data_IF_169611030998
#
_entry.id   IF_169611030998
#
_cell.length_a   1.000
_cell.length_b   1.000
_cell.length_c   1.000
_cell.angle_alpha   90.00
_cell.angle_beta   90.00
_cell.angle_gamma   90.00
#
_symmetry.space_group_name_H-M   'P 1'
#
loop_
_entity.id
_entity.type
_entity.pdbx_description
1 polymer ?
#
# COMPACT_ATOMS: atom_id res chain seq x y z
N UNK A 1 -57.78 -19.12 -5.59
CA UNK A 1 -57.68 -19.92 -6.72
C UNK A 1 -55.97 -19.98 -7.00
N UNK A 2 -55.20 -20.90 -6.96
CA UNK A 2 -53.94 -20.54 -6.60
C UNK A 2 -53.68 -20.79 -8.43
N UNK A 3 -53.03 -19.40 -8.90
CA UNK A 3 -52.07 -18.90 -10.16
C UNK A 3 -51.91 -19.84 -10.69
N UNK A 4 -51.51 -19.63 -12.12
CA UNK A 4 -50.73 -20.70 -13.05
C UNK A 4 -48.82 -20.61 -12.58
N UNK A 5 -48.39 -22.09 -12.41
CA UNK A 5 -47.73 -22.67 -11.82
C UNK A 5 -46.49 -22.98 -13.08
N UNK A 6 -45.52 -22.24 -12.90
CA UNK A 6 -44.21 -23.10 -14.20
C UNK A 6 -43.30 -23.67 -12.96
N UNK A 7 -42.28 -24.26 -13.74
CA UNK A 7 -41.06 -24.51 -13.01
C UNK A 7 -39.32 -24.41 -13.60
N UNK A 8 -38.99 -23.88 -13.11
CA UNK A 8 -37.62 -23.25 -14.07
C UNK A 8 -36.43 -24.37 -13.30
N UNK A 9 -35.77 -24.90 -14.32
CA UNK A 9 -34.06 -25.15 -14.01
C UNK A 9 -33.30 -24.45 -14.18
N UNK A 10 -32.41 -23.78 -13.11
CA UNK A 10 -31.21 -23.36 -13.28
C UNK A 10 -29.67 -24.66 -13.00
N UNK A 11 -29.12 -24.34 -13.88
CA UNK A 11 -27.69 -25.19 -13.91
C UNK A 11 -26.32 -23.85 -13.58
N UNK A 12 -25.09 -24.52 -12.75
CA UNK A 12 -24.38 -24.11 -12.89
C UNK A 12 -22.88 -25.07 -13.67
N UNK A 13 -22.48 -25.02 -15.38
CA UNK A 13 -21.41 -25.71 -15.62
C UNK A 13 -20.66 -26.14 -15.00
N UNK A 14 -19.60 -24.72 -13.97
CA UNK A 14 -18.75 -24.99 -12.82
C UNK A 14 -19.00 -24.55 -11.84
N UNK A 15 -18.23 -24.91 -10.78
CA UNK A 15 -17.97 -24.55 -9.53
C UNK A 15 -18.03 -23.21 -9.34
N UNK A 16 -17.64 -21.97 -10.05
CA UNK A 16 -17.61 -20.76 -9.85
C UNK A 16 -18.77 -19.78 -11.23
N UNK A 17 -19.13 -20.46 -11.73
CA UNK A 17 -20.24 -20.06 -12.65
C UNK A 17 -21.62 -19.56 -12.38
N UNK A 18 -22.26 -18.30 -12.88
CA UNK A 18 -23.19 -17.78 -12.17
C UNK A 18 -24.61 -19.51 -13.01
N UNK A 19 -25.64 -19.24 -12.06
CA UNK A 19 -26.80 -19.70 -12.25
C UNK A 19 -27.25 -19.17 -13.41
N UNK A 20 -27.51 -19.88 -14.60
CA UNK A 20 -28.06 -19.58 -16.22
C UNK A 20 -29.74 -20.81 -16.35
N UNK A 21 -30.47 -20.36 -16.73
CA UNK A 21 -31.69 -20.66 -17.20
C UNK A 21 -31.99 -22.03 -18.16
N UNK A 22 -31.75 -22.47 -17.51
CA UNK A 22 -31.77 -24.12 -18.93
C UNK A 22 -33.14 -24.24 -19.62
N UNK A 23 -34.20 -24.26 -18.59
CA UNK A 23 -35.27 -24.98 -19.24
C UNK A 23 -36.47 -23.80 -18.22
N UNK A 24 -37.77 -23.85 -18.81
CA UNK A 24 -39.01 -23.83 -18.06
C UNK A 24 -39.79 -25.03 -18.39
N UNK A 25 -40.44 -25.66 -17.57
CA UNK A 25 -42.09 -26.14 -18.36
C UNK A 25 -42.58 -25.84 -16.86
N UNK A 26 -44.41 -26.26 -17.29
CA UNK A 26 -45.49 -26.38 -16.17
C UNK A 26 -45.53 -28.09 -15.86
N UNK A 27 -44.32 -28.49 -16.05
CA UNK A 27 -44.63 -30.48 -15.39
C UNK A 27 -43.18 -30.12 -14.70
N UNK A 28 -43.94 -30.56 -13.55
CA UNK A 28 -42.83 -30.52 -12.12
C UNK A 28 -41.73 -31.55 -12.14
N UNK A 29 -42.50 -33.12 -12.60
CA UNK A 29 -41.75 -34.54 -12.73
C UNK A 29 -40.54 -34.31 -13.98
N UNK A 30 -40.81 -33.44 -15.61
CA UNK A 30 -39.97 -33.07 -16.39
C UNK A 30 -38.93 -32.41 -15.70
N UNK A 31 -39.09 -31.55 -14.82
CA UNK A 31 -38.11 -30.34 -14.51
C UNK A 31 -37.30 -31.19 -13.36
N UNK A 32 -37.85 -31.91 -12.31
CA UNK A 32 -36.85 -32.83 -12.05
C UNK A 32 -35.91 -33.50 -12.63
N UNK A 33 -36.61 -34.65 -13.80
CA UNK A 33 -35.97 -35.59 -14.41
C UNK A 33 -35.06 -34.63 -14.96
N UNK A 34 -34.81 -33.59 -15.79
CA UNK A 34 -33.89 -32.91 -16.19
C UNK A 34 -33.19 -32.55 -15.28
N UNK A 35 -33.34 -32.07 -14.39
CA UNK A 35 -32.34 -31.47 -13.64
C UNK A 35 -31.60 -32.78 -12.76
N UNK A 36 -31.96 -33.89 -12.59
CA UNK A 36 -31.32 -35.19 -12.20
C UNK A 36 -30.12 -35.78 -13.87
N UNK A 37 -30.92 -35.65 -14.70
CA UNK A 37 -30.05 -35.71 -15.79
C UNK A 37 -28.49 -34.90 -16.05
N UNK A 38 -29.00 -33.59 -15.94
CA UNK A 38 -27.84 -32.90 -16.51
C UNK A 38 -26.85 -33.17 -14.99
N UNK A 39 -26.74 -33.40 -14.11
CA UNK A 39 -26.34 -33.68 -13.13
C UNK A 39 -25.52 -35.39 -13.28
N UNK A 40 -26.42 -36.19 -13.93
CA UNK A 40 -26.11 -37.49 -13.89
C UNK A 40 -25.17 -37.51 -15.40
N UNK A 41 -25.06 -36.80 -16.32
CA UNK A 41 -24.54 -36.75 -17.26
C UNK A 41 -23.29 -36.16 -17.21
N UNK A 42 -22.58 -35.46 -15.80
CA UNK A 42 -21.85 -34.46 -15.99
C UNK A 42 -21.94 -33.09 -16.94
N UNK A 43 -22.95 -33.16 -17.21
CA UNK A 43 -23.14 -31.63 -17.98
C UNK A 43 -23.32 -30.28 -17.12
N UNK A 44 -23.38 -30.61 -15.72
CA UNK A 44 -23.58 -29.77 -14.91
C UNK A 44 -22.79 -29.66 -13.23
N UNK A 45 -22.14 -28.99 -12.95
CA UNK A 45 -21.97 -29.24 -11.51
C UNK A 45 -22.45 -29.29 -10.38
N UNK A 46 -23.26 -28.08 -10.70
CA UNK A 46 -25.14 -28.07 -9.73
C UNK A 46 -26.22 -27.38 -10.26
N UNK A 47 -27.41 -27.71 -9.44
CA UNK A 47 -29.10 -27.93 -10.37
C UNK A 47 -29.62 -27.10 -9.49
N UNK A 48 -30.70 -26.62 -9.76
CA UNK A 48 -31.45 -25.77 -9.25
C UNK A 48 -32.79 -25.64 -9.65
N UNK A 49 -34.17 -26.81 -9.16
CA UNK A 49 -35.42 -26.18 -9.94
C UNK A 49 -36.43 -25.49 -8.52
N UNK A 50 -36.57 -24.46 -9.06
CA UNK A 50 -37.77 -23.37 -8.48
C UNK A 50 -39.29 -23.54 -9.34
N UNK A 51 -39.84 -23.74 -8.22
CA UNK A 51 -41.41 -23.37 -8.32
C UNK A 51 -41.93 -21.91 -8.82
N UNK A 52 -42.38 -21.19 -9.92
CA UNK A 52 -42.98 -19.99 -9.68
C UNK A 52 -44.19 -19.89 -9.12
N UNK A 53 -45.14 -19.38 -9.04
CA UNK A 53 -46.70 -19.42 -8.77
C UNK A 53 -47.12 -17.94 -8.97
N UNK A 54 -48.15 -17.19 -9.76
CA UNK A 54 -48.27 -16.48 -10.24
C UNK A 54 -49.14 -16.18 -8.69
N UNK A 55 -49.54 -14.60 -8.38
CA UNK A 55 -50.49 -14.29 -7.46
C UNK A 55 -51.36 -13.59 -8.25
N UNK A 56 -52.81 -14.24 -8.69
CA UNK A 56 -53.73 -13.37 -9.18
C UNK A 56 -54.05 -11.98 -9.11
N UNK A 57 -53.74 -11.52 -7.53
CA UNK A 57 -54.16 -10.63 -6.76
C UNK A 57 -53.01 -9.34 -7.12
N UNK A 58 -51.69 -9.82 -6.97
CA UNK A 58 -50.82 -8.66 -6.58
C UNK A 58 -49.90 -8.40 -8.22
N UNK A 59 -50.17 -9.70 -9.10
CA UNK A 59 -49.50 -9.96 -10.04
C UNK A 59 -47.85 -10.69 -9.70
N UNK A 60 -47.46 -10.63 -8.54
CA UNK A 60 -46.08 -10.99 -8.65
C UNK A 60 -45.87 -12.40 -8.47
N UNK A 61 -45.04 -12.97 -8.68
CA UNK A 61 -44.42 -14.25 -8.61
C UNK A 61 -43.97 -14.42 -7.49
N UNK A 62 -44.50 -15.64 -7.08
CA UNK A 62 -43.58 -16.32 -6.09
C UNK A 62 -42.91 -17.69 -6.28
N UNK A 63 -41.50 -17.54 -5.68
CA UNK A 63 -40.77 -18.43 -5.79
C UNK A 63 -40.16 -19.38 -4.85
N UNK A 64 -40.49 -20.34 -5.00
CA UNK A 64 -40.38 -21.62 -3.88
C UNK A 64 -39.33 -23.10 -4.24
N UNK A 65 -38.05 -22.79 -3.62
CA UNK A 65 -36.91 -23.64 -4.68
C UNK A 65 -37.66 -25.04 -4.09
N UNK A 66 -37.52 -25.89 -4.90
CA UNK A 66 -38.10 -27.36 -5.03
C UNK A 66 -36.68 -28.31 -5.13
N UNK A 67 -36.00 -28.16 -5.37
CA UNK A 67 -34.51 -29.07 -5.35
C UNK A 67 -33.14 -28.20 -5.66
N UNK A 68 -32.88 -28.60 -4.80
CA UNK A 68 -31.21 -28.09 -4.80
C UNK A 68 -29.63 -29.45 -5.12
N UNK A 69 -29.48 -29.46 -5.69
CA UNK A 69 -28.57 -30.93 -5.99
C UNK A 69 -26.98 -30.32 -6.27
N UNK A 70 -25.83 -30.84 -6.31
CA UNK A 70 -24.46 -30.66 -6.39
C UNK A 70 -24.13 -29.82 -5.52
N UNK A 71 -22.81 -29.98 -4.73
CA UNK A 71 -21.83 -29.74 -3.61
C UNK A 71 -21.65 -27.65 -4.34
N UNK A 72 -22.04 -26.48 -3.91
CA UNK A 72 -21.13 -25.50 -4.24
C UNK A 72 -20.02 -25.89 -3.16
N UNK A 73 -18.85 -26.37 -4.23
CA UNK A 73 -17.80 -26.38 -3.49
C UNK A 73 -16.82 -24.98 -3.71
N UNK A 74 -16.97 -24.51 -2.61
CA UNK A 74 -16.26 -23.01 -1.78
C UNK A 74 -14.67 -23.73 -2.21
N UNK A 75 -13.96 -23.84 -2.82
CA UNK A 75 -12.53 -24.65 -2.33
C UNK A 75 -12.35 -23.69 -1.51
N UNK A 76 -12.08 -24.03 -0.47
CA UNK A 76 -11.27 -23.25 0.36
C UNK A 76 -9.84 -23.08 0.50
N UNK A 77 -9.25 -21.89 -0.47
CA UNK A 77 -7.80 -21.79 -0.58
C UNK A 77 -7.04 -21.89 0.46
N UNK A 78 -6.04 -23.20 0.47
CA UNK A 78 -5.18 -23.99 1.41
C UNK A 78 -4.37 -23.11 2.33
N UNK A 79 -5.39 -23.08 3.30
CA UNK A 79 -4.99 -21.65 4.31
C UNK A 79 -2.85 -22.32 4.28
N UNK A 80 -1.79 -21.38 3.91
CA UNK A 80 -0.73 -21.73 4.11
C UNK A 80 -0.06 -21.58 5.00
N UNK A 81 0.84 -22.77 5.91
CA UNK A 81 1.08 -22.46 7.50
C UNK A 81 2.17 -21.24 7.66
N UNK A 82 1.95 -20.73 8.86
CA UNK A 82 2.69 -19.32 9.12
C UNK A 82 3.84 -19.60 9.29
N UNK A 83 4.76 -20.68 9.26
CA UNK A 83 6.26 -20.81 8.69
C UNK A 83 6.38 -20.80 7.53
N UNK A 84 5.37 -20.75 6.67
CA UNK A 84 5.28 -20.56 5.22
C UNK A 84 5.04 -19.56 4.54
N UNK A 85 4.09 -19.41 5.27
CA UNK A 85 3.89 -17.32 4.69
C UNK A 85 5.24 -16.62 5.22
N UNK A 86 5.52 -16.19 4.11
CA UNK A 86 7.01 -14.99 4.26
C UNK A 86 6.92 -14.17 5.39
N UNK A 87 7.89 -12.83 5.52
CA UNK A 87 8.22 -12.60 6.48
C UNK A 87 6.94 -11.38 6.89
N UNK A 88 6.39 -11.88 7.83
CA UNK A 88 4.94 -11.14 8.40
C UNK A 88 5.80 -10.36 9.94
N UNK A 89 5.07 -8.86 10.13
CA UNK A 89 5.77 -8.49 10.79
C UNK A 89 4.15 -8.88 11.89
N UNK A 90 4.92 -9.21 13.18
CA UNK A 90 4.64 -9.65 14.29
C UNK A 90 4.36 -9.01 15.53
N UNK A 91 5.21 -8.22 15.39
CA UNK A 91 5.08 -7.15 16.53
C UNK A 91 5.90 -6.11 16.49
N UNK A 92 5.41 -4.87 17.08
CA UNK A 92 5.93 -3.42 16.48
C UNK A 92 6.88 -3.02 15.87
N UNK A 93 7.72 -3.62 16.55
CA UNK A 93 9.32 -3.22 16.59
C UNK A 93 9.88 -3.83 15.09
N UNK A 94 9.14 -4.80 14.20
CA UNK A 94 9.22 -5.33 13.23
C UNK A 94 8.72 -4.21 12.26
N UNK A 95 8.21 -3.16 12.26
CA UNK A 95 8.03 -1.84 11.48
C UNK A 95 9.25 -1.26 11.44
N UNK A 96 10.39 -1.25 12.32
CA UNK A 96 11.78 -0.72 11.94
C UNK A 96 12.76 -1.59 10.85
N UNK A 97 12.44 -2.84 10.42
CA UNK A 97 13.03 -3.75 9.62
C UNK A 97 13.02 -2.92 8.09
N UNK A 98 14.09 -2.89 7.45
CA UNK A 98 14.59 -2.16 6.15
C UNK A 98 13.35 -2.01 5.50
N UNK A 99 13.10 -3.50 5.18
CA UNK A 99 11.88 -3.84 4.30
C UNK A 99 11.01 -3.81 4.60
N UNK A 100 10.17 -3.31 5.99
CA UNK A 100 8.79 -3.13 6.52
C UNK A 100 8.85 -1.73 6.08
N UNK A 101 10.00 -0.59 6.58
CA UNK A 101 9.79 0.71 6.14
C UNK A 101 9.73 1.57 4.24
N UNK A 102 10.41 -0.21 3.72
CA UNK A 102 10.40 0.27 2.05
C UNK A 102 8.29 0.12 1.91
N UNK A 103 8.01 -1.01 2.40
CA UNK A 103 7.10 -1.52 2.44
C UNK A 103 5.93 -0.30 2.87
N UNK A 104 6.32 0.11 3.94
CA UNK A 104 5.86 1.66 4.51
C UNK A 104 5.60 2.34 3.28
N UNK A 105 6.91 2.73 3.02
CA UNK A 105 6.92 3.82 1.97
C UNK A 105 5.98 3.75 0.70
N UNK A 106 6.29 2.42 0.36
CA UNK A 106 5.40 2.70 -0.67
C UNK A 106 3.83 2.23 -0.63
N UNK A 107 2.94 1.98 0.70
CA UNK A 107 1.70 2.15 1.29
C UNK A 107 1.01 3.27 1.21
N UNK A 108 2.18 3.87 1.69
CA UNK A 108 2.03 5.15 2.65
C UNK A 108 2.55 6.81 1.46
N UNK A 109 2.67 6.12 0.17
CA UNK A 109 3.59 6.97 -0.59
C UNK A 109 2.87 8.57 -1.24
N UNK A 110 1.86 8.40 -1.03
CA UNK A 110 0.93 9.55 -1.61
C UNK A 110 0.79 10.52 0.08
N UNK A 111 0.40 10.16 1.05
CA UNK A 111 0.20 11.07 2.16
C UNK A 111 2.12 10.92 2.90
N UNK A 112 2.61 10.11 2.63
CA UNK A 112 4.30 10.83 3.03
C UNK A 112 4.73 12.19 1.99
N UNK A 113 4.76 12.01 0.61
CA UNK A 113 4.71 13.19 -0.55
C UNK A 113 4.11 14.36 -0.45
N UNK A 114 2.95 14.01 0.03
CA UNK A 114 2.33 15.36 0.62
C UNK A 114 2.66 16.25 1.64
N UNK A 115 3.47 15.27 2.97
CA UNK A 115 3.71 15.65 3.57
C UNK A 115 5.07 15.98 3.60
N UNK A 116 5.76 15.43 2.70
CA UNK A 116 6.96 15.93 2.78
C UNK A 116 8.30 15.35 3.50
N UNK A 117 8.08 13.97 4.48
CA UNK A 117 8.34 12.91 4.63
C UNK A 117 8.80 11.66 4.75
N UNK A 118 9.55 10.84 5.47
CA UNK A 118 9.83 9.97 5.13
C UNK A 118 9.55 8.57 5.93
N UNK A 119 9.19 7.06 5.54
CA UNK A 119 8.43 6.35 6.81
C UNK A 119 9.46 6.37 7.86
N UNK A 120 10.42 6.33 7.77
CA UNK A 120 11.74 6.50 9.40
C UNK A 120 11.22 7.85 9.94
N UNK A 121 11.20 8.63 9.39
CA UNK A 121 10.22 9.69 10.46
C UNK A 121 9.19 9.58 10.77
N UNK A 122 7.86 9.04 10.64
CA UNK A 122 6.65 8.82 10.68
C UNK A 122 6.94 7.82 11.69
N UNK A 123 8.05 6.96 11.87
CA UNK A 123 8.18 5.84 12.95
C UNK A 123 8.90 6.44 14.30
N UNK A 124 9.19 8.25 14.07
CA UNK A 124 10.10 8.87 15.14
C UNK A 124 9.48 9.55 15.69
N UNK A 125 8.48 10.27 14.80
CA UNK A 125 7.92 11.75 14.86
C UNK A 125 6.51 11.54 15.42
N UNK A 126 6.13 11.97 16.65
CA UNK A 126 4.96 12.08 17.46
C UNK A 126 3.87 12.57 16.36
N UNK A 127 3.82 13.83 16.53
CA UNK A 127 3.35 15.06 15.24
C UNK A 127 2.35 14.48 14.04
N UNK A 128 3.76 13.53 13.49
CA UNK A 128 3.61 12.54 12.00
C UNK A 128 2.39 11.59 12.35
N UNK A 129 2.79 10.65 13.58
CA UNK A 129 1.91 9.42 13.94
C UNK A 129 0.38 9.88 14.50
N UNK A 130 0.47 11.09 14.75
CA UNK A 130 -1.21 11.68 15.21
C UNK A 130 -1.87 12.19 14.40
N UNK A 131 -0.88 12.84 13.36
CA UNK A 131 -1.70 13.22 12.24
C UNK A 131 -2.23 12.21 11.39
N UNK A 132 -1.76 10.92 11.07
CA UNK A 132 -1.72 9.96 10.35
C UNK A 132 -2.99 9.21 11.14
N UNK A 133 -2.76 9.34 12.43
CA UNK A 133 -3.69 8.52 13.09
C UNK A 133 -5.12 9.18 13.13
N UNK A 134 -5.14 10.52 13.24
CA UNK A 134 -6.61 11.39 13.12
C UNK A 134 -6.90 11.35 11.32
N UNK A 135 -6.24 11.05 10.70
CA UNK A 135 -6.74 10.95 9.14
C UNK A 135 -7.59 9.59 8.86
N UNK A 136 -7.47 9.19 9.89
CA UNK A 136 -8.16 7.43 9.50
C UNK A 136 -8.03 6.76 8.45
N UNK A 137 -8.52 6.66 7.39
CA UNK A 137 -8.76 6.38 6.30
C UNK A 137 -7.17 6.28 5.53
N UNK A 138 -6.51 7.08 5.84
CA UNK A 138 -5.25 6.78 5.21
C UNK A 138 -4.86 5.08 5.71
N UNK A 139 -4.67 5.32 6.77
CA UNK A 139 -4.04 4.23 7.10
C UNK A 139 -5.01 3.16 7.29
N UNK A 140 -6.01 2.98 7.17
CA UNK A 140 -7.19 1.83 6.70
C UNK A 140 -6.62 1.28 5.04
N UNK A 141 -6.57 2.56 3.80
CA UNK A 141 -6.37 1.90 2.89
C UNK A 141 -4.78 1.19 3.15
N UNK A 142 -3.91 2.09 3.59
CA UNK A 142 -2.64 1.17 3.71
C UNK A 142 -2.40 -0.44 4.02
N UNK A 143 -3.51 -0.38 5.12
CA UNK A 143 -3.57 -1.73 5.70
C UNK A 143 -4.38 -2.50 4.66
N UNK A 144 -5.27 -2.08 4.05
CA UNK A 144 -5.81 -2.77 2.77
C UNK A 144 -4.85 -3.33 1.51
N UNK A 145 -3.84 -2.44 1.23
CA UNK A 145 -2.95 -2.86 0.02
C UNK A 145 -2.15 -3.76 0.68
N UNK A 146 -2.02 -4.21 1.58
CA UNK A 146 -1.03 -5.36 1.93
C UNK A 146 -2.04 -6.37 2.39
N UNK A 147 -3.01 -6.49 3.24
CA UNK A 147 -3.80 -7.32 3.55
C UNK A 147 -4.68 -7.88 2.73
N UNK A 148 -5.22 -7.63 1.35
CA UNK A 148 -5.81 -7.96 0.41
C UNK A 148 -4.47 -8.70 -0.33
N UNK A 149 -3.48 -8.69 -0.98
CA UNK A 149 -2.53 -9.52 -2.03
C UNK A 149 -2.02 -10.60 -0.89
N UNK A 150 -1.72 -10.56 0.47
CA UNK A 150 -1.61 -11.38 1.20
C UNK A 150 -2.44 -12.67 1.67
N UNK A 151 -3.93 -12.43 1.93
CA UNK A 151 -5.01 -12.85 1.87
C UNK A 151 -4.89 -14.01 0.73
N UNK A 152 -4.65 -13.13 -0.71
CA UNK A 152 -4.90 -13.94 -2.14
C UNK A 152 -3.44 -14.91 -2.01
N UNK A 153 -2.44 -15.08 -0.96
CA UNK A 153 -1.26 -15.92 -1.43
C UNK A 153 -1.29 -16.91 -0.04
N UNK A 154 -1.69 -16.27 1.31
CA UNK A 154 -1.72 -17.43 2.40
C UNK A 154 -2.92 -17.84 2.37
N UNK A 155 -4.06 -17.15 1.82
CA UNK A 155 -5.41 -18.09 2.12
C UNK A 155 -5.90 -17.53 3.13
N UNK A 156 -5.72 -16.75 4.03
CA UNK A 156 -5.73 -16.57 4.92
C UNK A 156 -7.25 -15.61 4.87
N UNK A 157 -8.25 -14.93 6.11
CA UNK A 157 -9.49 -14.26 5.90
C UNK A 157 -8.69 -13.08 5.90
N UNK A 158 -9.19 -12.23 4.54
CA UNK A 158 -8.61 -10.32 4.36
C UNK A 158 -8.74 -9.97 6.10
N UNK A 159 -10.30 -10.44 6.39
CA UNK A 159 -10.39 -9.50 7.70
C UNK A 159 -9.75 -9.81 8.84
N UNK A 160 -9.05 -10.75 8.71
CA UNK A 160 -8.29 -11.18 9.89
C UNK A 160 -7.05 -10.63 10.09
N UNK A 161 -6.49 -10.69 8.70
CA UNK A 161 -4.97 -9.77 8.68
C UNK A 161 -5.12 -8.13 8.51
N UNK A 162 -6.37 -7.40 8.28
CA UNK A 162 -7.01 -6.44 8.60
C UNK A 162 -6.67 -6.16 10.18
N UNK A 163 -7.27 -6.90 10.72
CA UNK A 163 -7.40 -6.74 12.22
C UNK A 163 -6.06 -7.14 13.15
N UNK A 164 -5.17 -7.48 12.25
CA UNK A 164 -3.51 -7.91 12.76
C UNK A 164 -2.98 -6.92 12.28
N UNK A 165 -2.60 -6.40 11.48
CA UNK A 165 -2.13 -5.13 10.91
C UNK A 165 -2.86 -3.74 11.45
N UNK A 166 -3.99 -3.67 11.76
CA UNK A 166 -4.70 -2.69 12.46
C UNK A 166 -4.10 -2.37 13.71
N UNK A 167 -4.12 -3.37 14.40
CA UNK A 167 -3.84 -3.81 15.63
C UNK A 167 -2.28 -3.25 16.31
N UNK A 168 -1.29 -3.79 15.24
CA UNK A 168 -0.11 -3.29 15.37
C UNK A 168 0.13 -1.91 14.79
N UNK A 169 -0.39 -1.11 13.98
CA UNK A 169 -0.22 -0.11 13.73
C UNK A 169 -0.95 0.96 14.41
N UNK A 170 -1.89 0.73 14.99
CA UNK A 170 -2.21 1.32 16.64
C UNK A 170 -1.04 1.10 18.10
N UNK A 171 -0.59 0.00 17.91
CA UNK A 171 0.55 -0.51 19.11
C UNK A 171 1.51 0.73 18.57
N UNK A 172 2.19 0.77 17.40
CA UNK A 172 3.11 1.56 16.90
C UNK A 172 2.98 3.19 16.84
N UNK A 173 1.95 3.54 16.73
CA UNK A 173 1.83 4.89 17.16
C UNK A 173 1.47 5.20 18.42
N UNK A 174 0.64 4.26 19.09
CA UNK A 174 0.52 4.77 20.73
C UNK A 174 2.39 4.67 21.58
N UNK A 175 3.35 4.01 20.86
CA UNK A 175 4.39 3.89 21.28
C UNK A 175 5.05 5.15 21.01
N UNK A 176 4.97 5.47 20.21
CA UNK A 176 5.21 6.96 19.54
C UNK A 176 4.92 8.18 20.27
N UNK A 177 3.96 8.40 20.15
CA UNK A 177 3.02 9.13 20.84
C UNK A 177 3.22 9.65 22.38
N UNK A 178 3.08 7.99 23.06
CA UNK A 178 3.77 8.22 24.54
C UNK A 178 5.05 8.40 24.85
N UNK A 179 5.54 8.41 23.88
CA UNK A 179 6.93 8.65 23.97
C UNK A 179 7.67 10.05 23.74
N UNK A 180 6.45 10.91 23.18
CA UNK A 180 6.61 12.41 22.90
C UNK A 180 6.16 12.96 23.62
N UNK A 181 4.99 12.11 24.17
CA UNK A 181 3.98 12.80 25.85
C UNK A 181 5.07 12.90 26.97
N UNK A 182 6.16 11.78 26.93
CA UNK A 182 6.94 11.82 28.28
C UNK A 182 7.99 12.65 28.28
N UNK A 183 8.31 13.01 27.29
CA UNK A 183 9.39 13.71 26.21
C UNK A 183 10.81 13.45 26.50
N UNK A 184 10.62 12.21 25.70
CA UNK A 184 11.39 10.91 25.48
C UNK A 184 12.58 11.54 24.19
N UNK A 185 12.22 12.40 23.52
CA UNK A 185 13.25 13.37 22.66
C UNK A 185 13.70 14.06 23.07
N UNK A 186 14.95 14.42 23.56
CA UNK A 186 15.33 15.32 23.81
C UNK A 186 15.21 16.65 22.73
N UNK A 187 15.36 18.06 22.78
CA UNK A 187 15.75 19.02 21.83
C UNK A 187 17.09 19.40 21.74
N UNK A 188 17.64 19.38 20.36
CA UNK A 188 19.00 19.88 20.14
C UNK A 188 19.22 21.28 20.46
N UNK A 189 18.66 22.20 20.65
CA UNK A 189 18.23 23.90 21.06
C UNK A 189 19.28 23.59 22.35
N UNK A 190 18.89 22.71 23.52
CA UNK A 190 19.82 22.73 24.52
C UNK A 190 20.89 22.30 25.18
N UNK A 191 21.13 20.98 23.99
CA UNK A 191 21.99 20.16 24.20
C UNK A 191 22.48 19.81 22.92
N UNK A 192 24.16 19.51 22.66
CA UNK A 192 24.72 18.62 21.94
C UNK A 192 24.12 17.30 21.62
N UNK A 193 24.08 16.85 20.08
CA UNK A 193 23.79 15.33 19.93
C UNK A 193 25.02 14.41 20.31
N UNK A 194 26.33 14.80 20.57
CA UNK A 194 26.64 14.45 20.88
C UNK A 194 27.00 13.91 22.78
N UNK A 195 26.39 14.80 23.49
CA UNK A 195 26.53 14.52 24.59
C UNK A 195 24.92 13.53 24.98
N UNK A 196 23.88 13.81 24.02
CA UNK A 196 23.01 12.85 23.91
C UNK A 196 23.46 11.45 23.60
N UNK A 197 24.32 11.42 22.51
CA UNK A 197 24.74 10.09 22.09
C UNK A 197 25.37 9.28 23.60
N UNK A 198 26.56 10.14 23.90
CA UNK A 198 27.04 9.46 25.73
C UNK A 198 26.46 8.77 26.84
N UNK A 199 25.53 10.20 27.23
CA UNK A 199 24.63 9.54 27.95
C UNK A 199 23.69 8.58 27.34
N UNK A 200 23.11 7.84 26.61
CA UNK A 200 22.19 7.31 26.16
C UNK A 200 22.56 5.73 25.50
N UNK A 201 24.33 5.70 25.94
CA UNK A 201 25.35 5.04 25.77
C UNK A 201 24.70 3.88 27.08
N UNK A 202 24.39 2.27 26.09
CA UNK A 202 24.60 1.39 27.37
C UNK A 202 22.26 1.53 27.42
N UNK A 203 22.30 2.28 27.49
CA UNK A 203 20.74 2.06 27.28
C UNK A 203 19.48 1.62 26.96
N UNK A 204 18.25 0.84 27.39
CA UNK A 204 17.28 0.54 26.65
C UNK A 204 16.84 1.55 25.42
N UNK A 205 16.45 0.92 24.19
CA UNK A 205 15.50 1.83 23.67
C UNK A 205 16.76 3.13 22.82
N UNK A 206 17.60 3.01 23.18
CA UNK A 206 18.43 4.04 22.58
C UNK A 206 18.88 4.26 21.01
N UNK A 207 18.46 3.30 20.35
CA UNK A 207 17.96 3.99 18.87
C UNK A 207 16.77 4.03 18.60
N UNK A 208 16.06 4.39 19.25
CA UNK A 208 14.74 4.77 18.83
C UNK A 208 14.81 5.86 19.45
N UNK A 209 14.99 6.09 20.49
CA UNK A 209 15.56 7.92 21.47
C UNK A 209 16.04 8.39 20.14
N UNK A 210 17.58 8.15 19.31
CA UNK A 210 17.73 8.71 19.02
C UNK A 210 17.32 9.27 17.63
N UNK A 211 16.98 7.88 17.00
CA UNK A 211 16.15 7.96 15.48
C UNK A 211 15.32 9.31 15.63
N UNK A 212 14.17 9.41 17.10
CA UNK A 212 13.60 10.42 17.13
C UNK A 212 14.32 11.78 17.63
N UNK A 213 15.55 12.05 18.14
CA UNK A 213 16.14 13.11 17.93
C UNK A 213 16.71 13.90 17.00
N UNK A 214 17.32 12.75 15.75
CA UNK A 214 17.62 13.11 14.55
C UNK A 214 16.30 13.42 13.42
N UNK A 215 15.33 12.84 13.97
CA UNK A 215 14.29 13.32 13.35
C UNK A 215 13.42 14.83 13.86
N UNK A 216 13.58 14.89 14.73
CA UNK A 216 12.93 16.21 15.70
C UNK A 216 14.03 16.90 15.09
N UNK A 217 15.38 16.90 14.46
CA UNK A 217 15.90 17.88 14.07
C UNK A 217 15.56 18.30 12.85
N UNK A 218 15.19 17.62 11.94
CA UNK A 218 14.29 18.28 10.58
C UNK A 218 13.01 18.80 10.75
N UNK A 219 12.21 18.54 12.33
CA UNK A 219 11.21 19.02 11.70
C UNK A 219 10.95 20.70 11.20
N UNK A 220 9.98 21.09 10.49
CA UNK A 220 9.76 22.01 9.34
C UNK A 220 10.99 22.13 8.06
N UNK A 221 11.54 21.13 7.94
CA UNK A 221 12.25 21.55 7.17
C UNK A 221 11.36 20.86 5.80
N UNK A 222 11.69 21.50 4.66
CA UNK A 222 11.18 20.85 3.18
C UNK A 222 12.21 21.21 2.39
N UNK A 223 11.54 20.34 1.40
CA UNK A 223 12.90 19.93 0.53
C UNK A 223 13.88 19.15 0.40
N UNK A 224 14.29 17.96 -0.40
CA UNK A 224 15.09 17.30 0.00
C UNK A 224 16.73 18.17 0.08
N UNK A 225 17.18 18.69 -0.33
CA UNK A 225 18.43 20.25 0.06
C UNK A 225 18.62 20.43 1.24
N UNK A 226 18.27 21.18 1.94
CA UNK A 226 17.84 21.62 3.30
C UNK A 226 18.12 20.53 4.09
N UNK A 227 17.33 19.44 4.09
CA UNK A 227 17.13 18.14 5.12
C UNK A 227 18.58 17.39 5.18
N UNK A 228 18.90 17.45 3.65
CA UNK A 228 20.50 16.41 3.80
C UNK A 228 21.36 17.74 4.20
N UNK A 229 22.06 19.17 3.91
CA UNK A 229 22.64 20.06 4.74
C UNK A 229 22.06 19.83 6.08
N UNK A 230 20.78 20.00 6.79
CA UNK A 230 20.77 19.41 8.77
C UNK A 230 21.59 18.14 8.61
N UNK A 231 21.32 17.21 8.09
CA UNK A 231 21.49 15.77 7.93
C UNK A 231 23.71 15.73 8.08
N UNK A 232 23.63 16.27 7.58
CA UNK A 232 24.98 16.52 7.55
C UNK A 232 26.42 17.73 8.48
N UNK A 233 25.32 18.49 8.73
CA UNK A 233 25.24 19.51 9.72
C UNK A 233 25.76 18.30 11.19
N UNK A 234 24.92 17.36 11.63
CA UNK A 234 24.49 16.53 12.75
C UNK A 234 25.58 15.37 12.56
N UNK A 235 26.21 15.05 11.62
CA UNK A 235 26.81 14.04 11.14
C UNK A 235 28.36 14.95 11.98
N UNK A 236 28.18 15.90 10.99
CA UNK A 236 29.63 16.58 11.55
C UNK A 236 29.62 16.74 13.33
N UNK A 237 28.94 16.77 13.96
CA UNK A 237 28.49 16.90 15.05
C UNK A 237 28.56 15.69 16.24
N UNK A 238 28.62 14.94 15.19
CA UNK A 238 28.58 13.43 15.79
C UNK A 238 29.94 13.13 16.76
N UNK A 239 29.75 12.28 17.70
CA UNK A 239 31.36 11.84 18.50
C UNK A 239 32.08 10.93 17.45
N UNK A 240 33.30 11.71 17.89
CA UNK A 240 34.50 10.99 16.77
C UNK A 240 34.37 9.44 16.51
N UNK A 241 34.18 8.51 17.13
CA UNK A 241 33.99 6.91 17.41
C UNK A 241 33.05 6.42 18.51
N UNK A 242 33.04 4.98 17.95
CA UNK A 242 32.34 4.07 18.93
C UNK A 242 31.09 3.85 19.11
N UNK A 243 30.60 3.07 19.40
CA UNK A 243 29.04 2.98 20.37
C UNK A 243 28.26 4.23 19.65
N UNK A 244 28.21 5.41 20.86
CA UNK A 244 28.03 6.89 20.32
C UNK A 244 28.17 7.36 19.07
N UNK A 245 29.30 7.27 18.26
CA UNK A 245 29.13 7.52 16.97
C UNK A 245 28.14 6.73 16.27
N UNK A 246 28.37 5.23 16.07
CA UNK A 246 27.08 4.63 15.57
C UNK A 246 25.52 4.94 15.33
N UNK A 247 25.64 5.51 16.46
CA UNK A 247 23.97 5.67 17.56
C UNK A 247 23.72 6.84 16.62
N UNK A 248 24.24 7.73 16.17
CA UNK A 248 24.01 8.99 15.88
C UNK A 248 23.89 8.88 14.39
N UNK A 249 25.12 8.23 13.73
CA UNK A 249 25.17 7.86 12.19
C UNK A 249 24.13 6.81 11.61
N UNK A 250 23.72 5.99 12.50
CA UNK A 250 22.91 4.77 11.78
C UNK A 250 21.19 5.10 11.49
N UNK A 251 20.99 6.25 12.18
CA UNK A 251 19.45 6.90 11.68
C UNK A 251 19.67 7.62 10.62
N UNK A 252 21.21 8.42 10.73
CA UNK A 252 21.31 9.52 9.66
C UNK A 252 21.28 8.44 8.34
N UNK A 253 21.98 7.59 8.42
CA UNK A 253 22.26 6.52 7.17
C UNK A 253 20.55 5.85 6.53
N UNK A 254 20.08 5.88 7.40
CA UNK A 254 18.58 5.46 7.29
C UNK A 254 17.69 6.45 6.56
N UNK A 255 17.90 7.74 7.19
CA UNK A 255 16.88 8.54 6.61
C UNK A 255 17.73 9.22 5.11
N UNK A 256 18.69 9.05 4.96
CA UNK A 256 18.89 9.30 3.57
C UNK A 256 18.96 8.31 2.75
N UNK A 257 19.07 7.18 2.87
CA UNK A 257 18.60 5.77 2.09
C UNK A 257 17.33 6.16 1.61
N UNK A 258 16.38 6.54 2.55
CA UNK A 258 15.09 6.82 2.00
C UNK A 258 14.60 8.20 1.49
N UNK A 259 15.79 9.05 1.88
CA UNK A 259 15.41 10.08 1.10
C UNK A 259 16.14 10.03 -0.58
N UNK A 260 17.31 9.11 -0.34
CA UNK A 260 17.90 8.62 -2.00
C UNK A 260 16.70 8.10 -2.74
N UNK A 261 16.26 6.55 -2.13
CA UNK A 261 15.23 6.01 -2.81
C UNK A 261 13.99 6.80 -3.21
N UNK A 262 13.48 8.16 -2.86
CA UNK A 262 12.31 8.91 -3.38
C UNK A 262 12.91 9.80 -4.29
N UNK A 263 12.62 9.43 -5.65
CA UNK A 263 12.44 10.24 -6.40
C UNK A 263 12.63 11.75 -6.81
N UNK A 264 11.12 12.13 -5.92
CA UNK A 264 11.52 14.01 -5.67
C UNK A 264 12.98 14.02 -4.97
N UNK A 265 12.74 13.43 -3.98
CA UNK A 265 14.22 13.89 -2.59
C UNK A 265 15.24 14.21 -3.87
N UNK A 266 15.81 12.68 -4.37
CA UNK A 266 17.12 12.78 -5.16
C UNK A 266 17.18 14.13 -6.28
N UNK A 267 15.65 14.21 -7.23
CA UNK A 267 15.89 15.18 -8.51
C UNK A 267 16.41 16.79 -7.27
N UNK A 268 15.61 16.54 -6.37
CA UNK A 268 15.84 18.18 -5.93
C UNK A 268 17.39 18.10 -4.81
N UNK A 269 18.22 16.66 -4.83
CA UNK A 269 19.32 17.04 -4.50
C UNK A 269 20.40 16.56 -5.31
N UNK A 270 19.96 16.16 -6.06
CA UNK A 270 21.30 16.03 -7.58
C UNK A 270 21.02 16.81 -8.71
N UNK A 271 20.01 17.62 -8.71
CA UNK A 271 19.32 18.37 -9.90
C UNK A 271 18.61 17.47 -11.06
N UNK A 272 17.82 17.81 -11.58
CA UNK A 272 16.85 17.49 -12.70
C UNK A 272 16.93 16.43 -13.77
N UNK A 273 18.21 16.45 -14.18
CA UNK A 273 19.29 16.13 -15.01
C UNK A 273 19.68 14.75 -14.88
N UNK A 274 19.94 14.04 -13.88
CA UNK A 274 19.94 12.72 -12.88
C UNK A 274 19.09 11.50 -13.16
N UNK A 275 17.88 11.74 -13.54
CA UNK A 275 16.97 10.67 -14.40
C UNK A 275 17.10 9.60 -15.50
N UNK A 276 18.74 9.24 -15.03
CA UNK A 276 19.45 8.67 -16.25
C UNK A 276 19.09 7.03 -16.33
N UNK A 277 18.38 6.87 -15.19
CA UNK A 277 17.99 5.21 -14.76
C UNK A 277 17.08 4.94 -16.23
N UNK A 278 16.15 5.44 -16.94
CA UNK A 278 15.13 5.01 -18.21
C UNK A 278 15.82 5.28 -19.34
N UNK A 279 16.66 5.36 -20.17
CA UNK A 279 17.19 4.92 -21.05
C UNK A 279 17.09 3.91 -21.57
N UNK A 280 16.12 3.17 -22.31
CA UNK A 280 16.62 1.64 -22.54
C UNK A 280 17.38 2.02 -24.07
N UNK A 281 17.47 1.19 -24.24
CA UNK A 281 19.17 1.32 -25.66
C UNK A 281 18.00 1.54 -27.41
N UNK A 282 17.69 2.35 -26.87
CA UNK A 282 17.43 3.03 -28.72
C UNK A 282 17.71 3.94 -28.66
N UNK A 283 19.06 4.16 -29.66
CA UNK A 283 19.70 4.66 -30.55
C UNK A 283 18.86 5.56 -31.46
N UNK A 284 18.96 6.81 -31.49
CA UNK A 284 17.94 8.22 -31.74
C UNK A 284 18.53 9.22 -31.67
N UNK A 285 20.17 9.61 -33.01
CA UNK A 285 20.53 10.64 -33.76
C UNK A 285 19.93 12.09 -33.29
N UNK A 286 21.27 12.33 -32.98
CA UNK A 286 21.28 14.03 -32.44
C UNK A 286 21.26 14.71 -34.21
N UNK A 287 20.11 15.22 -34.41
CA UNK A 287 19.92 16.30 -35.30
C UNK A 287 19.97 17.42 -35.14
N UNK A 288 21.36 17.72 -35.06
CA UNK A 288 21.99 19.24 -35.54
C UNK A 288 21.28 20.00 -36.21
N UNK A 289 20.46 21.10 -35.51
CA UNK A 289 19.31 21.79 -36.41
C UNK A 289 20.33 23.64 -35.62
N UNK A 290 21.02 23.47 -37.23
CA UNK A 290 21.80 24.55 -37.54
C UNK A 290 20.61 25.98 -38.08
N UNK A 291 20.52 26.99 -37.51
CA UNK A 291 19.83 27.91 -38.29
C UNK A 291 20.59 28.58 -39.91
N UNK A 292 19.60 28.05 -40.76
CA UNK A 292 20.20 28.30 -42.24
C UNK A 292 20.13 29.87 -42.23
N UNK A 293 21.36 30.22 -42.98
CA UNK A 293 21.38 32.03 -43.08
C UNK A 293 21.08 31.90 -44.80
N UNK A 294 19.93 31.80 -45.23
CA UNK A 294 19.44 32.76 -46.52
C UNK A 294 19.00 34.09 -46.44
N UNK A 295 19.96 34.73 -47.14
CA UNK A 295 20.06 36.23 -47.50
C UNK A 295 19.19 36.19 -48.68
N UNK A 296 18.71 37.26 -49.33
CA UNK A 296 18.68 38.17 -50.45
C UNK A 296 19.34 39.20 -49.90
N UNK A 297 20.15 39.23 -51.40
CA UNK A 297 20.34 40.61 -52.16
C UNK A 297 19.65 41.52 -52.79
N UNK A 298 20.15 43.23 -52.48
CA UNK A 298 19.48 43.99 -53.62
C UNK A 298 18.49 45.17 -53.34
N UNK A 299 18.48 45.88 -53.17
CA UNK A 299 19.33 47.00 -54.11
C UNK A 299 19.25 48.92 -53.85
N UNK A 300 19.80 49.70 -53.55
CA UNK A 300 19.40 51.01 -54.17
C UNK A 300 18.74 51.91 -53.21
N UNK A 301 19.64 53.25 -52.66
CA UNK A 301 19.40 54.47 -53.24
C UNK A 301 19.84 54.66 -52.33
N UNK A 302 21.40 55.89 -52.39
CA UNK A 302 21.81 56.96 -51.85
C UNK A 302 20.11 58.36 -52.65
N UNK A 303 21.12 59.18 -52.10
CA UNK A 303 22.56 59.92 -51.64
C UNK A 303 21.92 61.04 -50.13
N UNK A 304 22.32 61.88 -49.44
CA UNK A 304 22.43 63.43 -49.23
C UNK A 304 23.34 63.83 -47.96
N UNK A 305 24.72 64.16 -48.34
CA UNK A 305 25.48 64.98 -47.44
C UNK A 305 26.20 64.32 -45.93
#
# INVERSE_FOLDING_TARGET
MAGPVHYEVYIRKTAPAPWTLQMATEDRTQAVQTAEDLISDNRAAAVRVTKETLDPDTMEFNSVTVLTRGAPEVQRKRVVPEDQAGPRCSAPQDFYAPHARETISRVLEDWLARNGVTAFELLHRPDLAERLEASGVELQHAIQKIAVPESQEVGQPVHDLMRHYQKLSDQAVERVVAAGRRNLFPSLEDCSIADIAHRMAGQPDRAFIMGGVVCGALKGLRGGRPRLDRLMDLAERAPADGAPHAMVMVPIEQLLCEMLGSRTSLADILGPSLDAGRRGPDGGTARDQRPDRSGPQTGHAGPGR
#
